data_IF_642050540084
#
_entry.id   IF_642050540084
#
_cell.length_a   1.000
_cell.length_b   1.000
_cell.length_c   1.000
_cell.angle_alpha   90.00
_cell.angle_beta   90.00
_cell.angle_gamma   90.00
#
_symmetry.space_group_name_H-M   'P 1'
#
loop_
_entity.id
_entity.type
_entity.pdbx_description
1 polymer ?
#
# COMPACT_ATOMS: atom_id res chain seq x y z
N UNK A 1 43.26 -5.72 -35.61
CA UNK A 1 41.45 -5.92 -35.87
C UNK A 1 40.70 -6.59 -35.04
N UNK A 2 39.18 -5.94 -34.30
CA UNK A 2 38.70 -6.73 -33.75
C UNK A 2 38.93 -7.15 -32.17
N UNK A 3 38.07 -6.60 -31.48
CA UNK A 3 37.37 -6.77 -29.68
C UNK A 3 36.76 -8.02 -29.86
N UNK A 4 36.36 -8.85 -28.86
CA UNK A 4 35.14 -8.79 -28.35
C UNK A 4 35.34 -9.78 -27.00
N UNK A 5 34.54 -9.49 -25.96
CA UNK A 5 33.06 -8.95 -25.89
C UNK A 5 32.79 -8.59 -24.10
N UNK A 6 31.76 -7.48 -24.18
CA UNK A 6 31.41 -7.35 -22.52
C UNK A 6 30.35 -8.36 -22.22
N UNK A 7 31.13 -9.68 -21.31
CA UNK A 7 30.28 -10.44 -20.10
C UNK A 7 29.47 -9.38 -19.80
N UNK A 8 27.77 -9.47 -19.76
CA UNK A 8 26.78 -9.35 -19.90
C UNK A 8 26.70 -9.41 -18.16
N UNK A 9 26.56 -7.81 -17.62
CA UNK A 9 26.40 -8.13 -16.19
C UNK A 9 24.56 -8.73 -16.18
N UNK A 10 23.82 -9.49 -16.15
CA UNK A 10 22.45 -10.31 -15.90
C UNK A 10 22.49 -10.74 -14.74
N UNK A 11 23.10 -10.22 -14.02
CA UNK A 11 22.62 -10.17 -12.20
C UNK A 11 22.25 -9.13 -11.36
N UNK A 12 21.69 -9.26 -10.29
CA UNK A 12 21.34 -8.18 -9.18
C UNK A 12 19.63 -7.73 -9.27
N UNK A 13 18.77 -7.48 -10.06
CA UNK A 13 17.55 -6.75 -9.81
C UNK A 13 16.64 -7.72 -8.83
N UNK A 14 16.93 -9.31 -9.13
CA UNK A 14 16.15 -9.95 -7.92
C UNK A 14 16.05 -9.57 -6.15
N UNK A 15 17.30 -9.57 -5.60
CA UNK A 15 17.70 -9.74 -4.46
C UNK A 15 16.86 -8.60 -3.48
N UNK A 16 16.50 -7.07 -4.35
CA UNK A 16 16.12 -6.10 -3.62
C UNK A 16 14.59 -5.76 -3.67
N UNK A 17 13.82 -6.85 -4.64
CA UNK A 17 12.33 -7.29 -4.56
C UNK A 17 12.14 -8.10 -3.77
N UNK A 18 12.77 -8.71 -3.86
CA UNK A 18 12.33 -10.00 -1.97
C UNK A 18 12.59 -9.58 -0.78
N UNK A 19 13.62 -8.50 -0.88
CA UNK A 19 13.80 -7.69 0.35
C UNK A 19 12.66 -6.57 0.77
N UNK A 20 12.12 -6.37 -0.50
CA UNK A 20 11.09 -5.44 -0.11
C UNK A 20 9.92 -6.16 0.57
N UNK A 21 9.64 -6.59 -0.27
CA UNK A 21 8.14 -7.48 0.15
C UNK A 21 8.84 -8.21 1.58
N UNK A 22 9.40 -9.25 1.96
CA UNK A 22 9.79 -9.22 3.37
C UNK A 22 9.66 -7.81 4.12
N UNK A 23 10.16 -6.90 3.41
CA UNK A 23 10.07 -5.79 4.91
C UNK A 23 8.90 -5.04 4.40
N UNK A 24 7.75 -5.09 3.87
CA UNK A 24 6.71 -4.86 3.87
C UNK A 24 5.59 -6.04 4.92
N UNK A 25 6.07 -6.93 4.47
CA UNK A 25 5.39 -7.93 5.67
C UNK A 25 5.37 -8.40 7.26
N UNK A 26 6.74 -7.90 7.42
CA UNK A 26 7.14 -7.69 8.03
C UNK A 26 6.44 -6.30 9.05
N UNK A 27 6.29 -4.98 8.15
CA UNK A 27 6.04 -4.11 8.61
C UNK A 27 3.79 -4.30 8.83
N UNK A 28 3.88 -4.87 7.83
CA UNK A 28 2.18 -5.28 7.97
C UNK A 28 1.56 -5.72 9.21
N UNK A 29 2.81 -7.20 9.80
CA UNK A 29 2.53 -7.90 11.06
C UNK A 29 2.70 -7.26 12.35
N UNK A 30 3.84 -6.17 12.31
CA UNK A 30 3.95 -5.81 12.92
C UNK A 30 3.04 -4.45 13.58
N UNK A 31 2.46 -3.84 12.32
CA UNK A 31 1.27 -2.88 12.85
C UNK A 31 0.10 -3.51 13.49
N UNK A 32 0.02 -4.75 12.79
CA UNK A 32 -1.09 -5.58 12.97
C UNK A 32 -1.47 -5.90 14.56
N UNK A 33 -0.03 -6.19 14.98
CA UNK A 33 0.24 -6.70 16.35
C UNK A 33 -0.22 -5.63 17.25
N UNK A 34 0.36 -4.71 16.67
CA UNK A 34 0.05 -3.55 18.01
C UNK A 34 -0.58 -2.24 18.08
N UNK A 35 -2.15 -3.11 16.80
CA UNK A 35 -3.17 -1.40 16.87
C UNK A 35 -3.63 -1.36 18.13
N UNK A 36 -3.61 -1.91 19.00
CA UNK A 36 -3.75 -1.51 20.72
C UNK A 36 -3.20 -0.34 21.20
N UNK A 37 -1.76 -0.35 21.18
CA UNK A 37 -1.05 0.60 21.34
C UNK A 37 -1.03 1.77 20.76
N UNK A 38 -1.62 2.33 19.54
CA UNK A 38 -1.92 3.13 18.42
C UNK A 38 -2.77 3.90 18.86
N UNK A 39 -2.34 5.35 19.05
CA UNK A 39 -3.59 6.43 18.93
C UNK A 39 -4.90 6.32 17.82
N UNK A 40 -6.05 5.45 17.84
CA UNK A 40 -6.55 5.07 17.20
C UNK A 40 -8.03 7.02 16.79
N UNK A 41 -7.54 6.97 15.77
CA UNK A 41 -8.60 8.26 14.99
C UNK A 41 -9.69 7.58 14.18
N UNK A 42 -11.13 8.34 14.14
CA UNK A 42 -12.05 8.16 13.34
C UNK A 42 -12.46 9.15 12.58
N UNK A 43 -13.08 8.80 11.64
CA UNK A 43 -13.68 10.38 10.73
C UNK A 43 -14.65 9.67 9.57
N UNK A 44 -15.15 10.42 9.27
CA UNK A 44 -16.25 10.22 8.58
C UNK A 44 -15.98 11.28 6.85
N UNK A 45 -15.84 10.31 5.63
CA UNK A 45 -16.01 11.87 4.48
C UNK A 45 -17.57 12.23 3.94
N UNK A 46 -17.13 13.55 3.13
CA UNK A 46 -18.23 14.22 2.66
C UNK A 46 -19.38 13.26 1.83
N UNK A 47 -18.31 12.16 1.67
CA UNK A 47 -19.55 11.20 0.90
C UNK A 47 -19.68 9.66 1.50
N UNK A 48 -19.74 9.71 3.18
CA UNK A 48 -20.10 8.90 3.54
C UNK A 48 -19.25 7.69 3.76
N UNK A 49 -17.83 7.95 3.54
CA UNK A 49 -17.03 6.61 3.95
C UNK A 49 -16.23 6.90 4.87
N UNK A 50 -16.52 5.56 6.01
CA UNK A 50 -15.67 5.41 7.09
C UNK A 50 -14.48 5.27 6.92
N UNK A 51 -13.69 6.15 7.88
CA UNK A 51 -12.07 6.08 8.08
C UNK A 51 -12.02 5.49 9.40
N UNK A 52 -11.12 4.96 9.54
CA UNK A 52 -10.13 4.91 10.93
C UNK A 52 -8.49 4.88 10.20
N UNK A 53 -7.83 5.35 11.26
CA UNK A 53 -6.41 5.99 11.59
C UNK A 53 -6.14 5.03 12.31
N UNK A 54 -4.47 4.93 12.58
CA UNK A 54 -4.17 4.68 13.90
C UNK A 54 -2.73 5.38 13.82
N UNK A 55 -2.17 6.48 14.72
CA UNK A 55 -1.34 7.21 15.02
C UNK A 55 -0.08 6.10 15.89
N UNK A 56 1.24 6.40 15.60
CA UNK A 56 2.35 5.90 16.55
C UNK A 56 2.90 7.17 17.29
N UNK A 57 3.25 6.94 18.18
CA UNK A 57 3.90 7.83 19.73
C UNK A 57 4.23 9.47 18.86
N UNK A 58 4.66 9.34 17.83
CA UNK A 58 5.21 10.31 16.91
C UNK A 58 4.39 11.34 15.87
N UNK A 59 2.75 10.73 16.42
CA UNK A 59 1.82 11.34 15.63
C UNK A 59 1.65 11.56 14.45
N UNK A 60 2.75 10.08 13.89
CA UNK A 60 2.87 9.60 12.26
C UNK A 60 1.64 8.27 12.28
N UNK A 61 0.71 8.47 11.11
CA UNK A 61 -0.04 7.35 11.01
C UNK A 61 0.88 6.17 10.25
N UNK A 62 0.76 4.87 10.70
CA UNK A 62 1.25 3.62 10.48
C UNK A 62 0.11 2.94 9.84
N UNK A 63 -1.44 2.87 10.23
CA UNK A 63 -2.38 2.41 9.25
C UNK A 63 -3.45 3.59 8.90
N UNK A 64 -4.02 3.28 7.90
CA UNK A 64 -5.03 3.91 7.56
C UNK A 64 -6.29 3.22 6.59
N UNK A 65 -7.85 2.95 7.39
CA UNK A 65 -8.54 1.82 6.71
C UNK A 65 -9.60 2.74 6.60
N UNK A 66 -10.29 2.43 5.51
CA UNK A 66 -11.69 3.02 4.92
C UNK A 66 -12.73 1.91 4.55
N UNK A 67 -13.95 1.50 4.84
CA UNK A 67 -14.70 0.90 4.83
C UNK A 67 -16.09 1.48 4.35
N UNK A 68 -16.76 0.95 3.05
CA UNK A 68 -17.37 1.74 2.01
C UNK A 68 -18.18 0.91 1.61
N UNK A 69 -19.39 0.32 2.35
CA UNK A 69 -20.71 -0.55 1.49
C UNK A 69 -19.81 -2.20 1.47
N UNK A 70 -19.41 -2.95 2.33
CA UNK A 70 -18.83 -4.15 2.45
C UNK A 70 -17.39 -4.05 1.88
N UNK A 71 -16.95 -3.32 0.94
CA UNK A 71 -15.93 -3.29 0.50
C UNK A 71 -14.68 -2.56 1.55
N UNK A 72 -13.24 -2.54 1.77
CA UNK A 72 -12.00 -2.19 2.82
C UNK A 72 -11.36 -1.94 1.45
N UNK A 73 -10.64 -0.77 2.17
CA UNK A 73 -9.01 -0.49 1.61
C UNK A 73 -8.32 -0.40 3.39
N UNK A 74 -6.94 -0.54 2.99
CA UNK A 74 -6.06 -0.68 4.25
C UNK A 74 -5.11 -0.31 3.90
N UNK A 75 -4.52 1.01 3.86
CA UNK A 75 -2.77 1.74 3.79
C UNK A 75 -2.10 1.20 4.81
N UNK A 76 -0.74 1.24 5.02
CA UNK A 76 0.19 0.67 5.59
C UNK A 76 0.68 1.27 5.05
N UNK A 77 1.76 2.33 5.98
CA UNK A 77 2.69 3.65 6.18
C UNK A 77 3.92 3.49 6.97
N UNK A 78 5.19 2.82 5.93
CA UNK A 78 6.03 3.02 6.23
C UNK A 78 7.09 4.22 7.32
N UNK A 79 8.25 4.16 7.93
CA UNK A 79 8.88 4.58 8.59
C UNK A 79 9.14 6.18 8.16
N UNK A 80 9.33 5.98 6.77
CA UNK A 80 9.22 7.34 5.61
C UNK A 80 8.17 8.60 5.58
N UNK A 81 7.07 7.37 6.03
CA UNK A 81 5.34 7.80 5.80
C UNK A 81 4.90 7.62 4.57
N UNK A 82 5.67 6.72 3.70
CA UNK A 82 5.06 6.64 2.09
C UNK A 82 4.30 4.94 2.36
N UNK A 83 3.25 4.89 1.60
CA UNK A 83 3.14 3.94 1.36
C UNK A 83 3.68 2.76 1.22
N UNK A 84 3.64 1.77 1.90
CA UNK A 84 4.36 0.37 2.09
C UNK A 84 3.71 -0.50 1.27
N UNK A 85 2.15 -0.76 2.14
CA UNK A 85 1.76 -2.06 1.47
C UNK A 85 0.23 -1.53 1.67
N UNK A 86 -1.04 -1.95 0.82
CA UNK A 86 -2.86 -1.87 0.48
C UNK A 86 -2.86 -3.41 0.34
N UNK A 87 -3.81 -3.21 1.32
CA UNK A 87 -4.93 -4.78 1.05
C UNK A 87 -6.07 -4.01 0.62
N UNK A 88 -7.36 -4.30 -0.35
CA UNK A 88 -7.73 -4.55 -0.42
C UNK A 88 -8.71 -5.60 -0.23
N UNK A 89 -10.32 -5.37 0.16
CA UNK A 89 -11.33 -6.80 0.01
C UNK A 89 -12.43 -5.64 -0.19
N UNK A 90 -12.84 -6.17 -1.61
CA UNK A 90 -14.13 -5.67 -2.17
C UNK A 90 -14.75 -6.38 -2.90
N UNK A 91 -16.02 -6.24 -3.71
CA UNK A 91 -17.17 -7.03 -4.46
C UNK A 91 -16.84 -6.32 -5.40
N UNK A 92 -16.54 -7.55 -7.00
CA UNK A 92 -16.61 -6.74 -8.39
C UNK A 92 -17.83 -7.74 -8.66
N UNK A 93 -19.10 -7.24 -9.11
CA UNK A 93 -20.13 -7.74 -10.25
C UNK A 93 -20.19 -9.20 -9.36
N UNK A 94 -20.38 -9.20 -8.56
CA UNK A 94 -21.13 -10.27 -7.01
C UNK A 94 -19.38 -11.28 -6.80
N UNK A 95 -19.17 -11.26 -7.41
CA UNK A 95 -17.19 -11.78 -6.95
C UNK A 95 -16.64 -11.12 -5.98
N UNK A 96 -16.41 -11.71 -4.44
CA UNK A 96 -15.64 -11.31 -3.92
C UNK A 96 -14.07 -11.32 -4.46
N UNK A 97 -12.98 -10.01 -3.91
CA UNK A 97 -11.53 -10.53 -4.53
C UNK A 97 -11.02 -9.75 -3.63
N UNK A 98 -9.77 -10.54 -2.78
CA UNK A 98 -8.84 -10.01 -2.12
C UNK A 98 -7.61 -9.10 -2.83
N UNK A 99 -7.00 -7.99 -2.58
CA UNK A 99 -5.91 -7.25 -3.34
C UNK A 99 -4.79 -7.20 -2.31
N UNK A 100 -3.63 -7.35 -2.44
CA UNK A 100 -2.64 -6.79 -1.72
C UNK A 100 -1.32 -6.35 -2.27
N UNK A 101 -1.31 -5.31 -2.43
CA UNK A 101 -0.60 -4.70 -3.56
C UNK A 101 1.13 -3.97 -2.57
N UNK A 102 1.99 -4.32 -3.08
CA UNK A 102 3.39 -3.94 -2.43
C UNK A 102 3.93 -2.61 -3.20
N UNK A 103 4.75 -1.91 -2.26
CA UNK A 103 5.33 -0.86 -2.92
C UNK A 103 6.99 -0.33 -2.43
N UNK A 104 7.67 -0.18 -3.05
CA UNK A 104 8.71 0.12 -3.01
C UNK A 104 9.70 1.20 -4.06
N UNK A 105 10.37 2.33 -3.76
CA UNK A 105 11.01 2.72 -4.38
C UNK A 105 10.15 4.10 -5.26
N UNK A 106 8.79 4.11 -4.53
CA UNK A 106 7.91 5.23 -5.38
C UNK A 106 7.08 4.56 -6.44
N UNK A 107 6.56 2.68 -6.48
CA UNK A 107 5.95 2.53 -7.48
C UNK A 107 5.62 0.95 -6.65
N UNK A 108 4.52 0.54 -7.62
CA UNK A 108 4.18 -1.03 -7.24
C UNK A 108 4.65 -1.77 -7.54
N UNK A 109 5.61 -3.07 -6.86
CA UNK A 109 6.58 -3.56 -7.05
C UNK A 109 6.03 -5.11 -7.16
N UNK A 110 4.76 -5.10 -6.49
CA UNK A 110 4.02 -6.91 -6.59
C UNK A 110 2.47 -6.27 -6.03
N UNK A 111 1.63 -6.70 -7.02
CA UNK A 111 0.38 -6.92 -7.12
C UNK A 111 -0.41 -8.37 -7.18
N UNK A 112 -0.77 -8.84 -6.08
CA UNK A 112 -1.37 -10.09 -5.80
C UNK A 112 -2.90 -9.81 -6.07
N UNK A 113 -3.94 -10.16 -6.60
CA UNK A 113 -5.28 -10.67 -6.74
C UNK A 113 -5.44 -12.16 -6.46
N UNK A 114 -6.36 -12.36 -5.36
CA UNK A 114 -6.91 -13.98 -4.76
C UNK A 114 -4.88 -14.35 -4.52
N UNK A 115 -4.00 -14.13 -4.32
CA UNK A 115 -3.21 -14.56 -4.16
C UNK A 115 -2.07 -15.05 -5.27
N UNK A 116 -2.45 -14.81 -6.47
CA UNK A 116 -1.98 -14.88 -7.93
C UNK A 116 -1.27 -13.25 -8.35
N UNK A 117 -0.76 -13.35 -9.42
CA UNK A 117 -0.04 -11.97 -9.57
C UNK A 117 -0.96 -11.68 -10.69
N UNK A 118 -1.45 -10.04 -10.56
CA UNK A 118 -2.11 -9.43 -11.16
C UNK A 118 -1.63 -9.01 -12.92
N UNK A 119 -2.02 -9.00 -13.64
CA UNK A 119 -1.84 -9.29 -15.03
C UNK A 119 -2.10 -7.50 -15.54
N UNK A 120 -0.88 -6.45 -15.07
CA UNK A 120 -0.60 -5.22 -15.10
C UNK A 120 0.02 -4.76 -16.07
N UNK A 121 -0.70 -4.02 -17.24
CA UNK A 121 0.81 -3.65 -17.68
C UNK A 121 1.80 -1.96 -17.12
N UNK A 122 2.53 -1.45 -17.03
CA UNK A 122 3.73 -0.62 -16.29
C UNK A 122 2.91 0.69 -16.09
N UNK A 123 2.24 1.17 -17.17
CA UNK A 123 1.38 2.39 -17.46
C UNK A 123 0.49 2.76 -16.29
N UNK A 124 -0.56 1.20 -16.14
CA UNK A 124 -1.51 1.29 -15.31
C UNK A 124 -1.01 1.18 -13.83
N UNK A 125 -0.09 0.35 -13.87
CA UNK A 125 0.81 0.35 -12.73
C UNK A 125 1.28 1.77 -11.95
N UNK A 126 1.53 2.43 -12.98
CA UNK A 126 2.01 3.52 -12.58
C UNK A 126 1.19 4.63 -11.77
N UNK A 127 -0.37 4.55 -12.99
CA UNK A 127 -1.33 5.44 -12.53
C UNK A 127 -1.88 5.10 -10.97
N UNK A 128 -2.10 3.50 -10.59
CA UNK A 128 -2.39 2.88 -9.59
C UNK A 128 -1.76 3.39 -8.69
N UNK A 129 -0.30 3.56 -8.70
CA UNK A 129 0.56 4.09 -7.77
C UNK A 129 0.29 5.54 -6.97
N UNK A 130 -0.47 6.36 -8.18
CA UNK A 130 -0.46 7.73 -7.87
C UNK A 130 -1.68 8.04 -7.14
N UNK A 131 -2.95 6.94 -7.76
CA UNK A 131 -4.00 7.00 -7.26
C UNK A 131 -4.01 6.67 -5.37
N UNK A 132 -3.26 5.13 -5.12
CA UNK A 132 -3.24 4.32 -3.78
C UNK A 132 -2.40 5.88 -2.81
N UNK A 133 -1.23 6.70 -3.42
CA UNK A 133 -0.75 7.95 -2.78
C UNK A 133 -1.83 9.04 -2.12
N UNK A 134 -2.92 9.19 -3.79
CA UNK A 134 -3.22 10.27 -3.35
C UNK A 134 -4.37 10.32 -2.55
N UNK A 135 -4.89 9.28 -2.51
CA UNK A 135 -5.93 8.32 -1.44
C UNK A 135 -5.87 8.36 -0.06
N UNK A 136 -4.59 8.16 0.32
CA UNK A 136 -3.39 7.58 1.30
C UNK A 136 -3.61 9.22 2.28
N UNK A 137 -3.26 10.32 1.25
CA UNK A 137 -2.60 11.68 1.61
C UNK A 137 -4.08 12.07 2.06
N UNK A 138 -5.39 11.69 1.51
CA UNK A 138 -6.30 12.66 1.28
C UNK A 138 -6.92 12.10 2.78
N UNK A 139 -6.74 11.35 3.11
CA UNK A 139 -8.33 10.43 3.95
C UNK A 139 -7.17 10.03 5.39
N UNK A 140 -5.75 10.45 5.10
CA UNK A 140 -5.15 11.42 6.39
C UNK A 140 -5.36 12.73 6.25
N UNK A 141 -5.59 13.44 5.59
CA UNK A 141 -6.01 14.95 6.21
C UNK A 141 -7.81 14.87 7.27
N UNK A 142 -8.68 14.41 6.37
CA UNK A 142 -10.10 13.97 6.73
C UNK A 142 -10.03 13.24 8.16
N UNK A 143 -8.79 12.60 8.55
CA UNK A 143 -8.74 11.92 9.67
C UNK A 143 -8.18 12.92 10.97
N UNK A 144 -7.73 14.15 10.13
CA UNK A 144 -6.92 15.02 11.14
C UNK A 144 -8.21 16.35 10.94
N UNK A 145 -9.04 16.24 10.56
CA UNK A 145 -10.09 17.29 10.74
C UNK A 145 -9.71 18.43 9.63
N UNK A 146 -8.97 17.97 8.40
CA UNK A 146 -8.43 19.12 7.60
C UNK A 146 -8.90 18.68 6.13
N UNK A 147 -9.65 19.73 5.21
CA UNK A 147 -9.45 19.60 3.70
C UNK A 147 -8.60 18.86 3.21
N UNK A 148 -9.39 17.74 2.48
CA UNK A 148 -8.21 16.92 1.27
C UNK A 148 -7.81 18.50 0.17
#
# INVERSE_FOLDING_TARGET
>A
MLFPWVVLLAAMVAPALAQDLSTQKALYNTVEENLDSYKKLTATTDDGIALKGWQNRAGRFVKIATENNGNTAEFYLGPDNKVAFVFLDWNKDGTHLEERIYFANKRIVKWLTDGKDADLDPATLNERYHGFVHFCHDYSLVLLGRTP
#
